data_IF_712341411373
#
_entry.id   IF_712341411373
#
_cell.length_a   1.000
_cell.length_b   1.000
_cell.length_c   1.000
_cell.angle_alpha   90.00
_cell.angle_beta   90.00
_cell.angle_gamma   90.00
#
_symmetry.space_group_name_H-M   'P 1'
#
loop_
_entity.id
_entity.type
_entity.pdbx_description
1 polymer ?
#
# COMPACT_ATOMS: atom_id res chain seq x y z
N UNK A 1 28.37 9.51 -28.59
CA UNK A 1 28.23 11.08 -27.82
C UNK A 1 27.14 11.06 -26.93
N UNK A 2 27.52 10.92 -25.74
CA UNK A 2 26.77 10.81 -24.23
C UNK A 2 25.84 12.00 -24.49
N UNK A 3 24.75 12.27 -24.36
CA UNK A 3 23.77 13.27 -24.25
C UNK A 3 24.14 14.21 -22.90
N UNK A 4 24.90 15.03 -23.20
CA UNK A 4 25.04 15.81 -21.75
C UNK A 4 23.71 16.28 -21.36
N UNK A 5 23.70 15.87 -20.15
CA UNK A 5 22.26 16.31 -19.44
C UNK A 5 22.37 17.95 -18.87
N UNK A 6 21.35 18.29 -19.65
CA UNK A 6 21.33 19.89 -19.86
C UNK A 6 20.62 19.92 -18.65
N UNK A 7 20.78 20.98 -17.64
CA UNK A 7 20.34 21.32 -16.32
C UNK A 7 19.68 22.28 -16.75
N UNK A 8 18.40 22.78 -16.18
CA UNK A 8 17.93 23.93 -16.65
C UNK A 8 17.61 24.58 -15.21
N UNK A 9 18.26 25.89 -15.13
CA UNK A 9 18.19 26.92 -13.59
C UNK A 9 17.31 27.27 -13.87
N UNK A 10 16.15 26.63 -12.55
CA UNK A 10 14.79 27.35 -12.43
C UNK A 10 15.15 27.98 -11.32
N UNK A 11 14.55 29.68 -11.10
CA UNK A 11 14.71 30.47 -10.03
C UNK A 11 13.75 29.95 -9.01
N UNK A 12 14.24 29.87 -7.65
CA UNK A 12 13.39 29.52 -6.36
C UNK A 12 13.30 30.79 -4.85
N UNK A 13 12.65 30.55 -4.68
CA UNK A 13 12.48 31.80 -3.96
C UNK A 13 12.14 30.72 -2.48
N UNK A 14 12.91 31.50 -1.18
CA UNK A 14 13.12 30.88 0.34
C UNK A 14 12.45 31.75 0.83
N UNK A 15 11.20 31.47 1.22
CA UNK A 15 10.29 32.55 2.43
C UNK A 15 11.04 32.92 3.33
N UNK A 16 11.65 33.78 4.23
CA UNK A 16 12.27 33.97 5.17
C UNK A 16 11.53 33.68 6.67
N UNK A 17 10.49 33.33 6.94
CA UNK A 17 10.23 33.00 8.13
C UNK A 17 9.56 31.60 8.37
N UNK A 18 8.95 31.16 7.07
CA UNK A 18 8.69 29.42 6.89
C UNK A 18 9.60 29.00 6.41
N UNK A 19 10.79 29.00 5.67
CA UNK A 19 11.81 28.53 5.19
C UNK A 19 10.75 27.76 4.23
N UNK A 20 9.59 28.05 3.96
CA UNK A 20 9.43 27.16 2.58
C UNK A 20 9.91 27.93 0.99
N UNK A 21 10.26 26.81 0.37
CA UNK A 21 11.01 26.80 -1.05
C UNK A 21 9.23 26.46 -1.88
N UNK A 22 9.85 27.73 -2.95
CA UNK A 22 8.67 27.95 -3.89
C UNK A 22 9.08 27.69 -5.43
N UNK A 23 8.60 28.02 -6.27
CA UNK A 23 9.31 28.64 -7.82
C UNK A 23 8.43 29.87 -8.21
N UNK A 24 9.34 30.49 -8.94
CA UNK A 24 9.23 31.74 -9.26
C UNK A 24 8.24 31.78 -10.65
N UNK A 25 8.68 30.83 -11.27
CA UNK A 25 8.27 30.70 -12.50
C UNK A 25 6.81 30.62 -13.29
N UNK A 26 6.21 31.60 -13.52
CA UNK A 26 4.65 31.46 -13.86
C UNK A 26 4.78 31.06 -15.07
N UNK A 27 5.42 30.07 -15.49
CA UNK A 27 4.72 28.61 -16.52
C UNK A 27 4.36 27.85 -16.25
N UNK A 28 2.46 27.49 -16.79
CA UNK A 28 2.51 26.35 -16.50
C UNK A 28 2.40 25.30 -17.07
N UNK A 29 3.84 25.27 -17.63
CA UNK A 29 4.09 23.69 -18.32
C UNK A 29 4.46 22.28 -17.38
N UNK A 30 4.43 20.73 -17.71
CA UNK A 30 4.35 19.71 -17.08
C UNK A 30 5.49 19.86 -16.65
N UNK A 31 6.54 20.39 -16.95
CA UNK A 31 7.54 20.50 -15.97
C UNK A 31 7.60 21.51 -14.64
N UNK A 32 6.81 22.67 -14.50
CA UNK A 32 6.77 22.95 -13.73
C UNK A 32 5.58 22.53 -12.63
N UNK A 33 4.62 21.81 -12.87
CA UNK A 33 4.27 21.05 -12.34
C UNK A 33 4.84 19.86 -11.43
N UNK A 34 5.76 19.27 -12.04
CA UNK A 34 6.74 17.73 -11.20
C UNK A 34 7.62 18.77 -10.04
N UNK A 35 7.89 20.12 -10.87
CA UNK A 35 8.76 20.79 -9.81
C UNK A 35 7.96 21.19 -8.68
N UNK A 36 6.91 21.57 -8.69
CA UNK A 36 5.87 22.23 -7.94
C UNK A 36 5.79 21.17 -6.81
N UNK A 37 5.46 19.80 -7.13
CA UNK A 37 4.90 18.85 -6.71
C UNK A 37 6.72 18.61 -5.73
N UNK A 38 7.52 18.05 -6.50
CA UNK A 38 8.92 18.15 -5.53
C UNK A 38 9.26 19.06 -4.54
N UNK A 39 8.93 20.23 -4.90
CA UNK A 39 8.83 21.31 -3.86
C UNK A 39 7.99 21.36 -2.53
N UNK A 40 7.03 20.57 -2.89
CA UNK A 40 5.42 21.00 -1.68
C UNK A 40 6.00 19.43 -0.95
N UNK A 41 6.76 18.33 -1.60
CA UNK A 41 7.59 16.67 -1.00
C UNK A 41 8.41 17.92 -0.12
N UNK A 42 9.46 18.12 -0.33
CA UNK A 42 10.67 19.06 0.05
C UNK A 42 10.20 20.16 1.30
N UNK A 43 8.99 20.63 1.43
CA UNK A 43 8.87 21.28 2.83
C UNK A 43 7.54 20.87 3.03
N UNK A 44 7.18 19.42 3.07
CA UNK A 44 6.46 18.67 3.80
C UNK A 44 7.49 17.90 4.63
N UNK A 45 8.56 17.87 4.09
CA UNK A 45 10.02 17.04 4.72
C UNK A 45 10.73 17.98 6.08
N UNK A 46 10.99 19.28 5.64
CA UNK A 46 11.60 20.23 5.92
C UNK A 46 10.30 20.42 7.18
N UNK A 47 8.94 20.62 7.35
CA UNK A 47 8.20 20.75 8.11
C UNK A 47 8.43 19.84 9.88
N UNK A 48 8.34 18.44 8.96
CA UNK A 48 8.71 17.39 9.45
C UNK A 48 9.96 17.26 9.94
N UNK A 49 10.88 17.37 9.57
CA UNK A 49 12.15 17.24 10.65
C UNK A 49 12.26 18.91 11.75
N UNK A 50 11.47 19.93 11.24
CA UNK A 50 11.11 21.28 12.01
C UNK A 50 10.58 20.69 13.67
N UNK A 51 9.32 19.69 13.16
CA UNK A 51 8.73 19.08 14.42
C UNK A 51 9.31 18.26 15.17
N UNK A 52 11.17 17.76 14.96
CA UNK A 52 11.38 16.96 16.00
C UNK A 52 11.59 17.44 16.96
N UNK A 53 12.20 16.85 18.09
CA UNK A 53 12.52 17.14 19.28
C UNK A 53 13.35 16.46 19.67
N UNK A 54 14.91 16.82 19.64
CA UNK A 54 15.23 18.42 19.35
C UNK A 54 14.99 18.54 18.20
N UNK A 55 14.15 19.68 17.59
CA UNK A 55 13.80 20.23 16.07
C UNK A 55 15.20 20.59 15.19
N UNK A 56 15.73 19.78 14.03
CA UNK A 56 16.05 20.19 12.99
C UNK A 56 17.33 19.00 13.32
N UNK A 57 17.41 17.97 13.63
CA UNK A 57 18.30 16.86 14.25
C UNK A 57 17.47 15.71 13.91
N UNK A 58 17.73 15.28 12.60
CA UNK A 58 17.45 14.17 12.17
C UNK A 58 18.30 12.91 13.31
N UNK A 59 17.54 11.84 14.14
CA UNK A 59 18.94 11.29 14.65
C UNK A 59 19.70 9.91 13.91
N UNK A 60 20.27 9.77 14.10
CA UNK A 60 21.47 9.12 13.36
C UNK A 60 20.30 7.47 13.63
N UNK A 61 20.98 6.53 12.83
CA UNK A 61 20.77 5.13 12.40
C UNK A 61 21.08 4.86 14.02
N UNK A 62 21.10 3.23 14.61
CA UNK A 62 19.31 3.28 14.17
C UNK A 62 18.86 3.86 14.94
N UNK A 63 17.63 4.76 14.28
CA UNK A 63 16.74 5.55 14.58
C UNK A 63 15.80 5.17 15.79
N UNK A 64 15.84 6.00 17.41
CA UNK A 64 14.94 5.37 18.07
C UNK A 64 13.01 6.12 17.46
N UNK A 65 12.58 4.99 16.60
CA UNK A 65 11.09 5.33 16.34
C UNK A 65 10.26 5.49 17.21
N UNK A 66 9.29 6.50 17.05
CA UNK A 66 8.54 7.07 18.39
C UNK A 66 7.20 5.70 18.29
N UNK A 67 7.27 5.47 19.43
CA UNK A 67 6.45 4.40 19.76
C UNK A 67 4.73 4.64 19.39
N UNK A 68 4.39 5.43 19.82
CA UNK A 68 2.86 6.13 19.83
C UNK A 68 2.37 5.73 18.70
N UNK A 69 3.23 6.60 17.46
CA UNK A 69 2.48 6.38 15.61
C UNK A 69 2.04 4.93 15.86
N UNK A 70 3.18 4.03 15.66
CA UNK A 70 2.83 2.02 15.59
C UNK A 70 1.98 1.69 16.88
N UNK A 71 1.82 2.30 17.97
CA UNK A 71 0.66 2.02 18.80
C UNK A 71 -0.80 1.96 18.41
N UNK A 72 -0.98 3.59 17.91
CA UNK A 72 -2.20 4.09 17.43
C UNK A 72 -2.65 3.36 15.82
N UNK A 73 -1.64 3.12 15.07
CA UNK A 73 -2.32 2.44 14.21
C UNK A 73 -2.05 0.88 14.76
N UNK A 74 -1.76 0.04 15.83
CA UNK A 74 -1.91 -1.09 15.62
C UNK A 74 -3.77 -1.12 16.43
N UNK A 75 -3.56 0.01 17.32
CA UNK A 75 -5.30 0.26 17.47
C UNK A 75 -6.48 0.68 16.53
N UNK A 76 -6.07 0.92 15.90
CA UNK A 76 -7.18 1.34 14.87
C UNK A 76 -7.20 0.02 14.02
N UNK A 77 -5.92 -0.91 14.19
CA UNK A 77 -6.28 -2.01 13.41
C UNK A 77 -7.68 -2.79 14.35
N UNK A 78 -6.96 -2.82 15.73
CA UNK A 78 -7.82 -4.28 16.32
C UNK A 78 -9.59 -2.95 16.36
N UNK A 79 -9.30 -1.56 16.28
CA UNK A 79 -10.67 -1.54 16.33
C UNK A 79 -11.45 -1.81 15.08
N UNK A 80 -10.65 -1.69 13.82
CA UNK A 80 -11.52 -2.43 12.62
C UNK A 80 -11.60 -3.90 12.75
N UNK A 81 -10.82 -4.60 13.48
CA UNK A 81 -10.99 -6.18 13.37
C UNK A 81 -12.19 -6.33 14.65
N UNK A 82 -12.54 -5.11 15.82
CA UNK A 82 -13.87 -5.40 16.68
C UNK A 82 -14.65 -4.98 15.52
N UNK A 83 -15.07 -4.15 14.90
CA UNK A 83 -15.94 -3.89 14.26
C UNK A 83 -15.97 -4.92 12.84
N UNK A 84 -15.65 -5.50 12.69
CA UNK A 84 -15.08 -6.83 11.64
C UNK A 84 -16.33 -7.64 12.27
N UNK A 85 -15.87 -8.26 13.71
CA UNK A 85 -16.47 -9.40 14.26
C UNK A 85 -18.26 -9.44 14.54
N UNK A 86 -17.91 -7.72 14.38
CA UNK A 86 -20.06 -7.25 14.89
C UNK A 86 -20.31 -7.43 13.01
N UNK A 87 -20.07 -7.96 12.18
CA UNK A 87 -20.22 -7.84 10.86
C UNK A 87 -20.80 -6.30 10.38
N UNK A 88 -19.94 -5.11 11.14
CA UNK A 88 -19.91 -4.33 10.47
C UNK A 88 -18.86 -3.77 9.16
N UNK A 89 -18.58 -4.63 8.52
CA UNK A 89 -17.66 -4.57 7.49
C UNK A 89 -17.08 -3.07 7.04
N UNK A 90 -18.19 -2.27 6.84
CA UNK A 90 -17.78 -0.76 5.86
C UNK A 90 -17.00 -0.12 7.00
N UNK A 91 -17.80 0.24 8.56
CA UNK A 91 -17.10 1.13 9.82
C UNK A 91 -15.58 -0.21 9.64
N UNK A 92 -15.54 -1.26 9.47
CA UNK A 92 -13.99 -1.94 9.87
C UNK A 92 -13.01 -1.07 8.66
N UNK A 93 -13.46 -1.46 7.42
CA UNK A 93 -13.23 -1.01 6.27
C UNK A 93 -12.24 0.40 6.63
N UNK A 94 -13.58 1.36 7.50
CA UNK A 94 -12.55 3.05 7.47
C UNK A 94 -11.68 2.91 8.43
N UNK A 95 -11.68 1.92 9.45
CA UNK A 95 -10.70 2.14 10.90
C UNK A 95 -9.48 1.30 10.08
N UNK A 96 -9.41 0.65 9.20
CA UNK A 96 -8.24 0.17 8.23
C UNK A 96 -7.81 0.85 7.55
N UNK A 97 -8.75 1.76 6.98
CA UNK A 97 -7.85 3.01 5.82
C UNK A 97 -7.17 4.19 6.90
N UNK A 98 -8.23 4.49 7.98
CA UNK A 98 -7.50 5.83 8.93
C UNK A 98 -6.13 4.75 9.38
N UNK A 99 -5.52 3.29 9.52
CA UNK A 99 -4.37 3.20 9.98
C UNK A 99 -3.58 3.17 8.75
N UNK A 100 -3.96 3.06 7.67
CA UNK A 100 -2.85 2.57 6.40
C UNK A 100 -2.64 4.54 6.52
N UNK A 101 -3.69 5.25 6.23
CA UNK A 101 -2.95 6.79 6.45
C UNK A 101 -2.12 7.22 7.49
N UNK A 102 -2.28 6.79 8.59
CA UNK A 102 -0.99 7.02 9.59
C UNK A 102 -0.12 6.41 8.95
N UNK A 103 0.05 5.05 8.66
CA UNK A 103 1.15 3.91 8.47
C UNK A 103 2.22 4.67 7.18
N UNK A 104 1.07 4.83 6.34
CA UNK A 104 2.03 5.52 5.21
C UNK A 104 2.50 6.68 5.25
N UNK A 105 1.68 8.30 6.11
CA UNK A 105 2.40 9.03 5.86
C UNK A 105 3.58 9.04 7.38
N UNK A 106 4.39 7.65 7.38
CA UNK A 106 5.51 8.11 7.87
C UNK A 106 6.77 9.21 7.58
N UNK A 107 7.65 9.60 8.43
CA UNK A 107 8.85 10.01 8.24
C UNK A 107 9.58 9.80 6.82
N UNK A 108 9.96 9.79 5.95
CA UNK A 108 11.28 9.00 5.15
C UNK A 108 12.45 8.63 5.98
N UNK A 109 12.81 8.85 7.18
CA UNK A 109 14.17 8.45 7.59
C UNK A 109 13.85 7.51 8.34
N UNK A 110 12.44 7.15 8.77
CA UNK A 110 11.95 5.91 9.29
C UNK A 110 11.96 4.73 9.27
N UNK A 111 12.78 3.71 9.37
CA UNK A 111 12.85 1.75 8.64
C UNK A 111 11.59 1.58 7.89
N UNK A 112 11.81 1.69 6.28
CA UNK A 112 10.97 1.45 5.51
C UNK A 112 10.31 -0.06 6.01
N UNK A 113 10.62 -1.10 6.84
CA UNK A 113 10.47 -2.13 6.97
C UNK A 113 9.91 -2.14 7.69
N UNK A 114 9.14 -1.00 8.87
CA UNK A 114 8.32 -1.04 9.60
C UNK A 114 6.86 -0.59 9.17
N UNK A 115 6.85 0.35 8.22
CA UNK A 115 5.67 0.96 7.12
C UNK A 115 5.42 -0.42 6.11
N UNK A 116 6.27 -1.31 5.68
CA UNK A 116 5.68 -2.80 5.15
C UNK A 116 5.13 -3.47 6.32
N UNK A 117 5.92 -3.84 7.38
CA UNK A 117 5.22 -4.51 8.09
C UNK A 117 3.18 -4.15 8.98
N UNK A 118 3.42 -2.92 8.86
CA UNK A 118 1.79 -2.50 9.63
C UNK A 118 0.90 -2.50 7.97
N UNK A 119 1.74 -1.82 6.90
CA UNK A 119 0.38 -1.95 5.92
C UNK A 119 0.02 -3.24 5.47
N UNK A 120 0.72 -4.02 5.22
CA UNK A 120 0.51 -5.52 4.78
C UNK A 120 -0.61 -6.07 6.10
N UNK A 121 -0.63 -5.75 7.02
CA UNK A 121 -1.86 -6.42 7.94
C UNK A 121 -3.03 -5.65 7.65
N UNK A 122 -2.66 -4.52 7.21
CA UNK A 122 -4.10 -3.48 7.18
C UNK A 122 -4.80 -3.66 5.73
N UNK A 123 -4.07 -3.73 5.34
CA UNK A 123 -4.56 -3.90 3.88
C UNK A 123 -4.85 -5.47 3.25
N UNK A 124 -4.48 -6.59 4.18
CA UNK A 124 -5.01 -7.67 4.31
C UNK A 124 -6.22 -7.48 4.53
N UNK A 125 -6.35 -7.12 6.01
CA UNK A 125 -7.80 -7.53 6.68
C UNK A 125 -9.28 -6.32 5.65
N UNK A 126 -8.26 -4.64 4.98
CA UNK A 126 -9.35 -4.21 4.69
C UNK A 126 -10.04 -4.81 3.43
N UNK A 127 -9.17 -5.64 2.29
CA UNK A 127 -9.34 -6.46 1.37
C UNK A 127 -10.59 -7.50 1.76
N UNK A 128 -10.68 -8.41 3.09
CA UNK A 128 -11.56 -9.27 3.78
C UNK A 128 -12.77 -8.76 4.34
N UNK A 129 -12.99 -7.52 4.35
CA UNK A 129 -13.69 -6.49 4.76
C UNK A 129 -14.80 -6.04 3.54
N UNK A 130 -13.83 -5.82 2.43
CA UNK A 130 -14.42 -5.81 1.43
C UNK A 130 -15.01 -6.88 0.41
N UNK A 131 -14.36 -7.95 0.85
CA UNK A 131 -15.05 -9.19 0.54
C UNK A 131 -16.26 -9.61 0.91
N UNK A 132 -16.26 -9.26 1.76
CA UNK A 132 -17.72 -9.06 2.68
C UNK A 132 -18.99 -8.44 2.44
N UNK A 133 -18.41 -7.23 1.65
CA UNK A 133 -18.89 -6.28 0.94
C UNK A 133 -19.23 -6.74 -0.60
N UNK A 134 -18.50 -7.44 -0.65
CA UNK A 134 -18.87 -7.92 -2.21
C UNK A 134 -17.95 -7.20 -3.35
N UNK A 135 -17.74 -5.85 -2.82
CA UNK A 135 -16.47 -4.92 -3.03
C UNK A 135 -15.09 -5.52 -3.96
N UNK A 136 -15.37 -6.90 -4.94
CA UNK A 136 -14.17 -8.00 -5.31
C UNK A 136 -12.87 -7.04 -5.94
N UNK A 137 -13.30 -5.91 -6.52
CA UNK A 137 -12.09 -5.50 -7.19
C UNK A 137 -11.16 -4.50 -6.36
N UNK A 138 -12.02 -3.97 -5.27
CA UNK A 138 -11.48 -3.00 -4.28
C UNK A 138 -10.75 -3.95 -3.30
N UNK A 139 -11.16 -5.05 -3.09
CA UNK A 139 -10.37 -6.25 -2.03
C UNK A 139 -9.65 -6.86 -3.19
N UNK A 140 -9.32 -7.24 -4.16
CA UNK A 140 -8.08 -7.61 -4.85
C UNK A 140 -6.87 -6.99 -5.13
N UNK A 141 -7.44 -5.53 -5.16
CA UNK A 141 -6.35 -4.23 -5.14
C UNK A 141 -5.46 -4.08 -3.43
N UNK A 142 -6.14 -4.51 -2.47
CA UNK A 142 -5.83 -4.89 -1.06
C UNK A 142 -5.07 -5.38 -0.70
N UNK A 143 -5.33 -6.65 -1.51
CA UNK A 143 -5.03 -8.13 -1.37
C UNK A 143 -3.61 -7.73 -1.81
N UNK A 144 -3.50 -7.35 -3.41
CA UNK A 144 -1.95 -7.25 -4.43
C UNK A 144 -1.09 -6.40 -3.32
N UNK A 145 -2.19 -5.53 -2.76
CA UNK A 145 -1.08 -4.04 -2.00
C UNK A 145 -0.34 -4.84 -0.72
N UNK A 146 -1.01 -6.09 0.35
CA UNK A 146 -0.78 -6.18 1.10
C UNK A 146 0.41 -7.71 0.72
N UNK A 147 0.07 -8.18 -0.64
CA UNK A 147 1.67 -8.91 -0.84
C UNK A 147 2.36 -8.60 -1.65
N UNK A 148 2.26 -7.38 -2.40
CA UNK A 148 3.62 -6.13 -2.45
C UNK A 148 4.56 -6.13 -1.07
N UNK A 149 3.44 -5.26 -0.26
CA UNK A 149 4.36 -4.89 1.16
C UNK A 149 4.89 -6.17 1.78
N UNK A 150 4.77 -7.14 1.79
CA UNK A 150 5.26 -8.54 2.48
C UNK A 150 5.02 -9.69 1.29
N UNK A 151 5.62 -10.60 0.59
CA UNK A 151 5.10 -11.63 -0.17
C UNK A 151 5.16 -13.00 0.42
N UNK A 152 5.97 -12.86 1.57
CA UNK A 152 6.41 -14.68 2.52
C UNK A 152 6.06 -14.47 3.50
N UNK A 153 5.17 -15.57 3.84
CA UNK A 153 4.43 -15.47 5.40
C UNK A 153 3.02 -14.71 4.84
N UNK A 154 2.44 -14.68 3.77
CA UNK A 154 1.10 -13.65 4.05
C UNK A 154 0.19 -14.55 2.83
N UNK A 155 -0.01 -15.66 3.63
CA UNK A 155 -1.06 -16.51 2.57
C UNK A 155 -2.52 -16.21 2.30
N UNK A 156 -2.50 -15.70 3.69
CA UNK A 156 -4.04 -14.70 3.61
C UNK A 156 -4.10 -14.04 2.30
N UNK A 157 -2.99 -13.01 2.04
CA UNK A 157 -3.14 -12.13 1.13
C UNK A 157 -3.50 -12.71 -0.12
N UNK A 158 -2.56 -14.28 -0.78
CA UNK A 158 -2.18 -14.62 -1.78
C UNK A 158 -3.65 -15.26 -1.74
N UNK A 159 -4.53 -15.74 -0.90
CA UNK A 159 -5.80 -15.85 -1.10
C UNK A 159 -6.92 -15.52 -1.58
N UNK A 160 -6.90 -14.07 -0.90
CA UNK A 160 -8.22 -13.50 -0.50
C UNK A 160 -8.14 -12.33 -2.21
N UNK A 161 -6.91 -12.50 -2.79
CA UNK A 161 -7.03 -11.96 -4.14
C UNK A 161 -7.40 -13.05 -5.18
N UNK A 162 -6.97 -14.32 -4.99
CA UNK A 162 -6.89 -15.35 -5.97
C UNK A 162 -8.42 -15.57 -5.83
N UNK A 163 -9.58 -15.38 -4.47
CA UNK A 163 -10.51 -15.43 -4.67
C UNK A 163 -11.41 -14.59 -5.34
N UNK A 164 -10.89 -13.22 -4.97
CA UNK A 164 -11.65 -12.18 -5.44
C UNK A 164 -11.58 -12.05 -7.59
N UNK A 165 -10.29 -12.55 -8.00
CA UNK A 165 -10.25 -13.04 -9.28
C UNK A 165 -11.31 -13.71 -9.73
N UNK A 166 -11.61 -14.94 -8.80
CA UNK A 166 -12.61 -15.98 -9.42
C UNK A 166 -13.63 -15.45 -8.95
N UNK A 167 -14.28 -14.65 -8.67
CA UNK A 167 -15.56 -13.70 -8.06
C UNK A 167 -15.41 -13.15 -9.33
N UNK A 168 -14.63 -12.20 -10.20
CA UNK A 168 -14.92 -11.38 -11.30
C UNK A 168 -14.84 -12.49 -12.03
N UNK A 169 -14.65 -13.42 -12.21
CA UNK A 169 -14.52 -14.39 -13.67
C UNK A 169 -13.14 -14.55 -14.16
N UNK A 170 -12.21 -14.12 -13.56
CA UNK A 170 -10.94 -13.96 -14.54
C UNK A 170 -9.63 -14.81 -13.94
N UNK A 171 -10.54 -15.95 -14.30
CA UNK A 171 -10.19 -17.77 -14.00
C UNK A 171 -8.53 -17.71 -14.38
N UNK A 172 -7.99 -17.59 -15.43
CA UNK A 172 -6.66 -17.61 -16.13
C UNK A 172 -5.89 -16.54 -14.93
N UNK A 173 -6.45 -15.64 -14.67
CA UNK A 173 -5.01 -14.48 -13.89
C UNK A 173 -5.63 -14.82 -11.94
N UNK A 174 -6.03 -15.25 -12.02
CA UNK A 174 -6.77 -16.20 -10.47
C UNK A 174 -5.77 -17.20 -10.76
N UNK A 175 -5.86 -18.35 -11.60
CA UNK A 175 -4.35 -19.27 -11.84
C UNK A 175 -3.51 -18.78 -11.81
N UNK A 176 -2.61 -18.44 -12.80
CA UNK A 176 -1.49 -17.64 -12.36
C UNK A 176 -1.09 -16.76 -11.18
N UNK A 177 -1.65 -16.11 -10.54
CA UNK A 177 -1.64 -15.40 -8.85
C UNK A 177 -1.15 -16.37 -8.17
N UNK A 178 -2.46 -17.58 -7.85
CA UNK A 178 -2.46 -18.81 -6.74
C UNK A 178 -0.88 -19.07 -7.12
N UNK A 179 -0.54 -19.94 -8.21
CA UNK A 179 0.51 -20.64 -8.36
C UNK A 179 1.58 -19.74 -8.10
N UNK A 180 1.89 -19.03 -8.78
CA UNK A 180 2.64 -18.01 -7.78
C UNK A 180 2.86 -17.44 -6.22
N UNK A 181 1.66 -17.34 -5.83
CA UNK A 181 1.39 -17.55 -4.29
C UNK A 181 2.18 -19.00 -4.00
N UNK A 182 2.08 -20.20 -4.28
CA UNK A 182 2.62 -21.09 -3.92
C UNK A 182 4.21 -21.42 -4.01
N UNK A 183 4.53 -20.59 -4.76
CA UNK A 183 6.07 -20.74 -4.96
C UNK A 183 6.54 -19.70 -3.88
N UNK A 184 5.89 -18.64 -3.05
CA UNK A 184 5.92 -17.97 -1.84
C UNK A 184 6.02 -18.58 -0.69
N UNK A 185 4.64 -19.28 -0.63
CA UNK A 185 3.99 -19.60 1.09
C UNK A 185 4.40 -21.40 0.69
N UNK A 186 5.04 -22.15 -0.08
CA UNK A 186 5.27 -23.49 -0.17
C UNK A 186 3.94 -23.98 0.10
N UNK A 187 3.77 -25.44 0.36
CA UNK A 187 2.70 -26.43 0.41
C UNK A 187 1.57 -25.62 1.74
N UNK A 188 0.95 -24.38 0.73
CA UNK A 188 -0.59 -24.11 1.86
C UNK A 188 -1.42 -24.54 1.45
N UNK A 189 -2.93 -25.35 2.00
CA UNK A 189 -3.68 -25.81 1.90
C UNK A 189 -4.75 -25.19 1.01
N UNK A 190 -5.26 -23.63 1.60
CA UNK A 190 -6.07 -23.08 1.23
C UNK A 190 -5.51 -22.58 -0.31
N UNK A 191 -4.10 -22.85 -0.25
CA UNK A 191 -3.97 -22.11 -1.54
C UNK A 191 -4.19 -23.37 -3.27
N UNK A 192 -3.76 -24.21 -1.91
CA UNK A 192 -3.78 -25.74 -2.91
C UNK A 192 -5.53 -26.06 -3.00
N UNK A 193 -6.24 -25.68 -2.12
CA UNK A 193 -7.73 -26.44 -2.97
C UNK A 193 -7.98 -24.97 -3.68
N UNK A 194 -7.82 -23.96 -3.36
CA UNK A 194 -7.92 -22.58 -4.32
C UNK A 194 -7.96 -22.85 -5.77
N UNK A 195 -6.59 -23.03 -6.20
CA UNK A 195 -6.09 -23.71 -7.29
C UNK A 195 -6.85 -24.65 -8.10
N UNK A 196 -6.85 -25.86 -7.18
CA UNK A 196 -7.44 -26.77 -8.19
C UNK A 196 -9.00 -26.55 -8.16
N UNK A 197 -9.42 -25.66 -7.56
CA UNK A 197 -11.11 -24.90 -7.79
C UNK A 197 -11.25 -24.13 -9.01
N UNK A 198 -10.18 -23.15 -9.55
CA UNK A 198 -9.98 -22.70 -10.00
C UNK A 198 -9.66 -23.50 -11.94
N UNK A 199 -8.45 -23.97 -11.78
CA UNK A 199 -8.51 -25.59 -12.86
C UNK A 199 -9.78 -26.01 -13.36
N UNK A 200 -10.49 -26.76 -12.68
CA UNK A 200 -11.86 -27.41 -12.32
C UNK A 200 -12.56 -25.77 -13.03
N UNK A 201 -12.67 -25.13 -13.06
CA UNK A 201 -13.87 -24.24 -13.61
C UNK A 201 -13.11 -23.76 -14.86
N UNK A 202 -11.65 -23.67 -15.00
CA UNK A 202 -11.37 -23.24 -16.37
C UNK A 202 -11.66 -24.84 -17.68
N UNK A 203 -11.83 -25.70 -17.10
CA UNK A 203 -11.95 -27.16 -17.50
C UNK A 203 -13.26 -26.96 -18.72
N UNK A 204 -14.15 -26.79 -17.12
CA UNK A 204 -15.79 -26.38 -17.51
C UNK A 204 -15.98 -25.49 -18.57
N UNK A 205 -15.47 -24.24 -18.65
CA UNK A 205 -15.42 -22.93 -19.50
C UNK A 205 -14.73 -23.60 -21.10
N UNK A 206 -13.47 -24.60 -21.14
CA UNK A 206 -13.34 -25.36 -21.98
C UNK A 206 -14.03 -26.03 -22.88
N UNK A 207 -14.45 -26.69 -22.04
CA UNK A 207 -15.65 -27.91 -22.55
C UNK A 207 -17.18 -27.92 -22.87
N UNK A 208 -17.56 -25.91 -22.66
CA UNK A 208 -18.50 -25.64 -22.62
C UNK A 208 -18.68 -24.41 -24.45
N UNK A 209 -17.13 -24.40 -24.53
CA UNK A 209 -16.83 -23.77 -25.67
C UNK A 209 -16.67 -24.23 -27.23
N UNK A 210 -16.16 -25.80 -26.42
CA UNK A 210 -16.29 -26.87 -27.74
C UNK A 210 -17.24 -27.73 -28.11
N UNK A 211 -18.43 -27.60 -27.36
CA UNK A 211 -19.70 -27.46 -27.31
C UNK A 211 -20.71 -26.94 -27.99
#
# INVERSE_FOLDING_TARGET
MSDLETFDFLPLHIDPKSKAISSTSSASNSSTRALDAELAALNTLHRAIHALDPPHIVPPPPVPVNPKRSANVTKLRESGNAEYRKQHYSEAAKFYTLGLQMALTRPAWEPSQLVREEVHALYSNRAQAHMQLGDWPEAAVDAEASVEAKKQGNAKAWFRRGRCLIEMGRLAEAREWITRGLEYEGEEKELSELLKEVDGKLEEERARRDA
#
